data_IF_318715690628
#
_entry.id   IF_318715690628
#
_cell.length_a   1.000
_cell.length_b   1.000
_cell.length_c   1.000
_cell.angle_alpha   90.00
_cell.angle_beta   90.00
_cell.angle_gamma   90.00
#
_symmetry.space_group_name_H-M   'P 1'
#
loop_
_entity.id
_entity.type
_entity.pdbx_description
1 polymer ?
#
# COMPACT_ATOMS: atom_id res chain seq x y z
N UNK A 1 -18.95 -15.28 -2.77
CA UNK A 1 -18.34 -14.24 -2.69
C UNK A 1 -18.72 -13.29 -2.85
N UNK A 2 -18.75 -11.98 -2.12
CA UNK A 2 -19.14 -10.28 -2.21
C UNK A 2 -17.93 -10.13 -3.24
N UNK A 3 -18.47 -9.57 -4.04
CA UNK A 3 -17.74 -8.28 -5.28
C UNK A 3 -16.73 -7.86 -4.74
N UNK A 4 -17.04 -7.14 -3.46
CA UNK A 4 -16.05 -6.48 -2.49
C UNK A 4 -15.09 -7.24 -1.96
N UNK A 5 -14.64 -8.50 -1.91
CA UNK A 5 -13.51 -9.26 -1.64
C UNK A 5 -12.58 -9.60 -2.17
N UNK A 6 -12.94 -9.68 -3.41
CA UNK A 6 -12.52 -9.94 -4.92
C UNK A 6 -11.51 -8.88 -5.10
N UNK A 7 -12.24 -7.75 -5.39
CA UNK A 7 -11.66 -6.28 -5.29
C UNK A 7 -10.10 -5.50 -4.42
N UNK A 8 -10.64 -6.26 -3.14
CA UNK A 8 -9.69 -6.21 -2.11
C UNK A 8 -8.61 -6.95 -2.34
N UNK A 9 -8.68 -7.92 -2.39
CA UNK A 9 -7.58 -9.59 -2.94
C UNK A 9 -6.67 -8.78 -4.01
N UNK A 10 -7.40 -8.24 -4.98
CA UNK A 10 -6.27 -7.74 -6.22
C UNK A 10 -5.67 -6.90 -5.98
N UNK A 11 -6.45 -5.55 -5.23
CA UNK A 11 -5.67 -4.36 -4.80
C UNK A 11 -4.30 -5.12 -4.07
N UNK A 12 -4.66 -5.76 -3.28
CA UNK A 12 -3.08 -6.47 -2.53
C UNK A 12 -2.12 -7.11 -3.58
N UNK A 13 -2.97 -8.13 -3.82
CA UNK A 13 -1.86 -8.85 -5.35
C UNK A 13 -0.85 -8.22 -5.99
N UNK A 14 -1.89 -6.64 -6.29
CA UNK A 14 -1.21 -6.11 -7.09
C UNK A 14 0.35 -4.90 -6.37
N UNK A 15 0.00 -4.80 -5.21
CA UNK A 15 0.53 -4.63 -4.39
C UNK A 15 2.42 -5.63 -4.24
N UNK A 16 1.62 -6.79 -3.65
CA UNK A 16 2.66 -7.60 -3.40
C UNK A 16 3.63 -7.57 -5.27
N UNK A 17 3.09 -8.02 -6.41
CA UNK A 17 3.64 -7.77 -7.42
C UNK A 17 4.48 -6.60 -7.45
N UNK A 18 4.14 -5.59 -7.06
CA UNK A 18 4.99 -4.33 -7.39
C UNK A 18 6.04 -4.11 -6.16
N UNK A 19 6.18 -4.79 -5.23
CA UNK A 19 7.39 -4.97 -4.13
C UNK A 19 8.44 -5.98 -4.97
N UNK A 20 7.43 -7.18 -5.32
CA UNK A 20 8.67 -8.22 -6.40
C UNK A 20 9.27 -7.72 -7.57
N UNK A 21 8.37 -6.63 -8.11
CA UNK A 21 8.77 -6.36 -9.72
C UNK A 21 9.96 -5.55 -9.90
N UNK A 22 9.88 -4.23 -8.45
CA UNK A 22 10.13 -3.09 -8.92
C UNK A 22 11.69 -3.46 -7.50
N UNK A 23 12.51 -2.60 -7.74
CA UNK A 23 13.49 -2.42 -6.97
C UNK A 23 13.34 -1.16 -5.83
N UNK A 24 14.51 -1.65 -4.63
CA UNK A 24 14.47 -0.19 -3.43
C UNK A 24 15.19 1.01 -4.22
N UNK A 25 15.23 1.54 -5.47
CA UNK A 25 15.80 2.47 -5.98
C UNK A 25 14.58 3.80 -6.66
N UNK A 26 15.54 4.79 -6.81
CA UNK A 26 15.04 6.20 -6.91
C UNK A 26 13.78 6.15 -8.31
N UNK A 27 14.05 5.34 -9.16
CA UNK A 27 13.90 5.49 -11.04
C UNK A 27 12.24 4.55 -10.20
N UNK A 28 11.88 3.73 -9.23
CA UNK A 28 11.18 2.88 -9.43
C UNK A 28 10.13 3.58 -8.51
N UNK A 29 9.91 4.76 -8.14
CA UNK A 29 8.86 5.63 -7.51
C UNK A 29 7.52 6.02 -8.30
N UNK A 30 7.85 6.16 -9.48
CA UNK A 30 6.73 6.57 -9.88
C UNK A 30 5.34 5.41 -10.02
N UNK A 31 6.26 4.17 -10.09
CA UNK A 31 5.30 3.07 -9.38
C UNK A 31 4.11 2.67 -9.01
N UNK A 32 5.36 2.88 -7.42
CA UNK A 32 4.55 2.86 -5.98
C UNK A 32 3.72 4.29 -5.94
N UNK A 33 3.92 5.47 -6.61
CA UNK A 33 3.34 6.83 -6.40
C UNK A 33 2.01 6.84 -7.12
N UNK A 34 1.57 6.00 -8.16
CA UNK A 34 1.03 5.33 -9.39
C UNK A 34 -0.20 4.08 -8.45
N UNK A 35 0.47 3.65 -7.88
CA UNK A 35 -0.62 2.54 -7.04
C UNK A 35 -1.25 3.06 -6.05
N UNK A 36 -0.33 4.09 -4.94
CA UNK A 36 -1.05 4.53 -3.63
C UNK A 36 -2.19 5.72 -4.04
N UNK A 37 -1.65 6.69 -5.35
CA UNK A 37 -2.86 6.97 -6.08
C UNK A 37 -4.42 6.38 -6.39
N UNK A 38 -3.99 4.98 -6.91
CA UNK A 38 -5.05 4.50 -7.26
C UNK A 38 -5.72 3.62 -6.49
N UNK A 39 -5.29 3.12 -5.17
CA UNK A 39 -5.35 3.02 -3.91
C UNK A 39 -6.68 3.82 -3.31
N UNK A 40 -6.11 5.33 -3.67
CA UNK A 40 -6.97 6.36 -2.56
C UNK A 40 -8.51 6.60 -3.16
N UNK A 41 -8.16 6.30 -4.38
CA UNK A 41 -9.59 6.67 -5.37
C UNK A 41 -10.48 5.62 -5.48
N UNK A 42 -9.77 4.04 -4.63
CA UNK A 42 -10.66 2.59 -5.10
C UNK A 42 -11.36 2.93 -3.64
N UNK A 43 -10.86 3.67 -2.20
CA UNK A 43 -11.36 3.96 -1.61
C UNK A 43 -12.63 4.34 -0.82
N UNK A 44 -12.35 5.68 -1.71
CA UNK A 44 -13.43 6.87 -2.01
C UNK A 44 -14.99 6.35 -2.31
N UNK A 45 -15.32 5.57 -3.19
CA UNK A 45 -16.59 4.95 -3.50
C UNK A 45 -16.61 3.51 -3.15
N UNK A 46 -16.24 2.84 -2.10
CA UNK A 46 -16.41 1.70 -1.70
C UNK A 46 -16.33 1.84 -0.35
N UNK A 47 -17.54 0.77 0.19
CA UNK A 47 -17.03 0.32 1.46
C UNK A 47 -16.06 -0.68 1.93
N UNK A 48 -15.43 -1.08 1.11
CA UNK A 48 -14.35 -1.67 1.76
C UNK A 48 -13.03 -0.61 2.63
N UNK A 49 -12.99 -1.43 3.04
CA UNK A 49 -11.95 -0.62 3.95
C UNK A 49 -10.42 -1.54 3.52
N UNK A 50 -9.59 -0.57 2.76
CA UNK A 50 -8.01 -1.03 2.67
C UNK A 50 -7.17 -1.21 3.43
N UNK A 51 -6.36 -2.31 3.69
CA UNK A 51 -5.19 -1.96 4.92
C UNK A 51 -4.03 -1.31 4.27
N UNK A 52 -4.70 0.01 4.58
CA UNK A 52 -3.71 1.00 4.15
C UNK A 52 -2.70 1.21 5.13
N UNK A 53 -2.74 1.14 6.32
CA UNK A 53 -2.24 1.07 7.29
C UNK A 53 -0.87 -0.16 7.31
N UNK A 54 -0.82 -1.33 6.82
CA UNK A 54 -0.16 -2.92 6.64
C UNK A 54 0.49 -2.50 5.25
N UNK A 55 -0.27 -2.07 4.41
CA UNK A 55 0.31 -1.55 2.91
C UNK A 55 1.73 -0.19 3.70
N UNK A 56 1.53 0.71 3.86
CA UNK A 56 2.72 1.70 3.93
C UNK A 56 3.73 0.93 5.19
N UNK A 57 2.55 0.21 6.59
CA UNK A 57 4.49 -0.53 7.12
C UNK A 57 5.52 -1.27 6.57
N UNK A 58 4.67 -1.94 5.74
CA UNK A 58 5.40 -3.14 4.62
C UNK A 58 6.61 -2.65 3.77
N UNK A 59 5.52 -1.37 3.41
CA UNK A 59 6.30 -0.43 1.94
C UNK A 59 7.59 0.40 3.15
N UNK A 60 7.52 0.75 4.16
CA UNK A 60 8.68 1.38 4.68
C UNK A 60 9.91 0.62 4.97
N UNK A 61 9.19 -0.80 5.63
CA UNK A 61 10.42 -1.63 6.59
C UNK A 61 11.23 -2.25 4.64
N UNK A 62 10.30 -2.99 3.86
CA UNK A 62 10.65 -3.84 2.22
C UNK A 62 12.02 -2.80 1.52
N UNK A 63 11.45 -1.27 1.52
CA UNK A 63 11.14 -0.37 0.68
C UNK A 63 11.19 0.79 1.41
N UNK A 64 12.54 0.78 2.37
CA UNK A 64 12.74 2.26 3.08
C UNK A 64 13.08 3.50 2.06
N UNK A 65 14.07 3.09 1.02
CA UNK A 65 14.29 4.29 0.42
C UNK A 65 13.12 5.16 -0.47
N UNK A 66 12.18 3.79 -1.26
CA UNK A 66 10.85 4.54 -1.80
C UNK A 66 10.03 5.26 -1.08
N UNK A 67 9.98 4.80 0.36
CA UNK A 67 8.80 5.31 1.46
C UNK A 67 9.34 6.86 2.11
N UNK A 68 10.73 6.98 2.11
CA UNK A 68 11.11 7.74 2.22
C UNK A 68 10.98 8.92 0.86
N UNK A 69 11.34 8.82 -0.17
CA UNK A 69 10.92 9.63 -1.20
C UNK A 69 9.82 10.19 -1.52
N UNK A 70 8.86 9.19 -1.70
CA UNK A 70 7.50 9.38 -1.31
C UNK A 70 7.00 10.28 -0.50
N UNK A 71 7.32 9.99 1.26
CA UNK A 71 7.36 11.06 1.91
C UNK A 71 7.53 12.34 1.47
N UNK A 72 8.68 12.50 1.07
CA UNK A 72 9.31 13.82 0.56
C UNK A 72 8.51 14.87 -0.76
N UNK A 73 8.02 13.45 -1.65
CA UNK A 73 7.20 14.34 -2.44
C UNK A 73 6.02 14.08 -2.05
N UNK A 74 5.18 13.57 -0.69
CA UNK A 74 4.18 14.16 -0.59
C UNK A 74 3.71 15.31 0.16
N UNK A 75 4.84 15.93 0.52
CA UNK A 75 4.70 17.75 0.43
C UNK A 75 3.69 18.36 -0.09
N UNK A 76 2.53 18.90 0.51
CA UNK A 76 1.79 19.36 -0.47
C UNK A 76 0.83 18.77 -1.20
N UNK A 77 0.16 17.00 -0.92
CA UNK A 77 -0.61 16.05 -0.99
C UNK A 77 -0.74 16.01 0.12
N UNK A 78 -2.07 16.03 0.55
CA UNK A 78 -2.80 15.83 2.07
C UNK A 78 -3.21 14.17 2.31
N UNK A 79 -3.54 13.25 1.20
CA UNK A 79 -3.76 11.92 1.13
C UNK A 79 -2.42 10.91 1.31
N UNK A 80 -1.24 11.53 0.76
CA UNK A 80 0.12 11.18 0.63
C UNK A 80 0.58 10.69 1.94
N UNK A 81 0.48 12.30 2.73
CA UNK A 81 1.16 12.63 3.77
C UNK A 81 0.44 11.76 5.15
N UNK A 82 -0.93 11.86 5.16
CA UNK A 82 -1.62 10.96 6.09
C UNK A 82 -1.35 9.28 6.05
N UNK A 83 -1.18 8.63 4.53
CA UNK A 83 -0.85 7.90 4.12
C UNK A 83 1.04 7.62 4.93
N UNK A 84 1.54 8.06 4.71
CA UNK A 84 3.20 8.00 4.91
C UNK A 84 3.32 8.41 6.56
N UNK A 85 2.10 8.54 6.98
CA UNK A 85 2.53 8.65 8.68
C UNK A 85 1.66 7.63 9.58
N UNK A 86 1.17 6.46 8.74
CA UNK A 86 0.74 5.61 9.04
C UNK A 86 1.73 5.16 9.21
N UNK A 87 1.99 3.86 11.10
CA UNK A 87 2.49 3.43 10.86
C UNK A 87 2.14 1.76 12.40
N UNK A 88 2.34 0.87 12.19
CA UNK A 88 2.30 -0.40 13.14
C UNK A 88 3.18 -1.37 13.17
N UNK A 89 3.66 -2.56 13.87
CA UNK A 89 4.33 -3.13 13.66
C UNK A 89 4.56 -4.45 12.26
N UNK A 90 5.73 -4.58 12.00
CA UNK A 90 5.93 -4.86 10.64
C UNK A 90 5.52 -6.32 10.54
N UNK A 91 6.02 -7.15 11.26
CA UNK A 91 5.19 -8.71 11.61
C UNK A 91 4.01 -8.54 11.68
N UNK A 92 3.04 -7.85 12.53
CA UNK A 92 1.66 -7.78 12.39
C UNK A 92 1.07 -7.22 11.28
N UNK A 93 1.57 -6.53 10.46
CA UNK A 93 1.28 -6.03 9.05
C UNK A 93 1.70 -7.25 8.09
N UNK A 94 2.59 -7.94 7.89
CA UNK A 94 2.48 -8.74 7.23
C UNK A 94 1.46 -10.15 7.55
N UNK A 95 1.60 -10.39 8.83
CA UNK A 95 0.63 -11.07 9.36
C UNK A 95 -0.69 -11.20 8.68
N UNK A 96 -1.16 -9.82 9.16
CA UNK A 96 -2.81 -9.51 8.92
C UNK A 96 -2.74 -9.36 6.95
N UNK A 97 -2.13 -8.80 6.17
CA UNK A 97 -2.03 -8.55 4.86
C UNK A 97 -2.06 -9.96 4.18
N UNK A 98 -1.49 -11.20 5.05
CA UNK A 98 -1.48 -12.62 4.51
C UNK A 98 -2.73 -13.26 4.96
N UNK A 99 -3.21 -13.03 6.25
CA UNK A 99 -4.49 -13.56 6.24
C UNK A 99 -5.50 -13.01 5.63
N UNK A 100 -5.62 -11.86 4.85
CA UNK A 100 -6.69 -11.36 3.91
C UNK A 100 -6.40 -12.16 2.83
N UNK A 101 -4.93 -12.23 2.45
CA UNK A 101 -4.59 -13.03 0.91
C UNK A 101 -5.71 -14.41 1.22
N UNK A 102 -5.43 -15.51 2.72
CA UNK A 102 -5.76 -16.86 2.50
C UNK A 102 -6.81 -17.03 2.86
N UNK A 103 -7.73 -16.02 3.66
CA UNK A 103 -8.96 -16.20 4.07
C UNK A 103 -9.53 -15.35 4.44
N UNK A 104 -10.54 -15.10 3.23
CA UNK A 104 -12.09 -14.32 3.27
C UNK A 104 -12.47 -14.36 1.71
#
# INVERSE_FOLDING_TARGET
MTKNTEELKKQLQKFCKLMEEYPDQAESIHYFKSFLRQLIRSTRNSTIVLPTIEIMTILQHEKPRIFHLLKMEAKGDYNLEFLTGLRMDYIEAKTKLEFILRNE
#
